data_IF_273390267196
#
_entry.id   IF_273390267196
#
_cell.length_a   1.000
_cell.length_b   1.000
_cell.length_c   1.000
_cell.angle_alpha   90.00
_cell.angle_beta   90.00
_cell.angle_gamma   90.00
#
_symmetry.space_group_name_H-M   'P 1'
#
loop_
_entity.id
_entity.type
_entity.pdbx_description
1 polymer ?
#
# COMPACT_ATOMS: atom_id res chain seq x y z
N UNK A 1 -12.99 15.17 9.34
CA UNK A 1 -12.29 13.59 9.38
C UNK A 1 -11.88 13.97 10.64
N UNK A 2 -11.56 12.35 11.77
CA UNK A 2 -10.94 12.27 12.91
C UNK A 2 -10.46 10.76 12.50
N UNK A 3 -8.87 10.94 12.41
CA UNK A 3 -8.19 9.90 12.21
C UNK A 3 -8.70 8.75 13.38
N UNK A 4 -8.70 7.26 12.79
CA UNK A 4 -8.56 6.25 13.87
C UNK A 4 -7.03 6.11 13.82
N UNK A 5 -6.89 5.92 15.65
CA UNK A 5 -6.03 5.52 16.36
C UNK A 5 -6.06 3.80 16.31
N UNK A 6 -5.08 3.11 15.45
CA UNK A 6 -4.93 1.68 15.19
C UNK A 6 -3.63 1.59 16.86
N UNK A 7 -4.18 0.70 17.25
CA UNK A 7 -3.21 0.22 18.26
C UNK A 7 -1.99 -0.25 17.78
N UNK A 8 -0.53 0.08 17.85
CA UNK A 8 0.04 -1.01 16.87
C UNK A 8 0.48 -2.34 17.50
N UNK A 9 0.78 -3.37 16.78
CA UNK A 9 0.69 -4.78 17.27
C UNK A 9 1.63 -5.31 18.20
N UNK A 10 1.18 -6.49 18.42
CA UNK A 10 1.61 -6.88 19.76
C UNK A 10 2.54 -8.24 19.50
N UNK A 11 2.56 -9.02 18.27
CA UNK A 11 3.20 -9.74 17.79
C UNK A 11 2.91 -11.23 18.43
N UNK A 12 1.87 -11.09 19.81
CA UNK A 12 1.10 -12.36 19.93
C UNK A 12 -0.35 -12.58 19.59
N UNK A 13 -1.08 -11.22 19.24
CA UNK A 13 -2.45 -12.03 18.96
C UNK A 13 -2.44 -10.66 17.66
N UNK A 14 -1.74 -10.09 17.58
CA UNK A 14 -1.58 -8.86 16.79
C UNK A 14 -0.67 -8.98 15.97
N UNK A 15 -0.40 -8.52 14.23
CA UNK A 15 1.15 -8.71 13.62
C UNK A 15 1.21 -7.51 12.64
N UNK A 16 2.34 -6.60 12.26
CA UNK A 16 1.78 -6.08 11.38
C UNK A 16 1.92 -6.47 9.50
N UNK A 17 1.37 -6.06 9.24
CA UNK A 17 1.11 -6.26 7.80
C UNK A 17 2.37 -7.39 7.16
N UNK A 18 3.33 -7.15 7.08
CA UNK A 18 4.15 -7.55 6.48
C UNK A 18 4.70 -9.20 7.18
N UNK A 19 4.60 -9.13 8.37
CA UNK A 19 4.80 -10.45 8.85
C UNK A 19 3.21 -10.67 8.53
N UNK A 20 2.17 -10.72 8.69
CA UNK A 20 1.25 -11.71 8.07
C UNK A 20 1.32 -11.83 6.72
N UNK A 21 1.68 -11.37 5.86
CA UNK A 21 2.18 -11.67 4.60
C UNK A 21 2.94 -12.80 4.35
N UNK A 22 3.69 -12.70 4.80
CA UNK A 22 4.79 -13.86 5.06
C UNK A 22 3.86 -15.14 5.00
N UNK A 23 3.06 -15.11 5.84
CA UNK A 23 2.21 -16.63 6.69
C UNK A 23 1.24 -16.68 5.77
N UNK A 24 1.32 -16.04 4.45
CA UNK A 24 0.49 -16.75 3.33
C UNK A 24 1.08 -17.10 2.48
N UNK A 25 2.36 -17.58 1.91
CA UNK A 25 3.06 -17.78 0.85
C UNK A 25 2.96 -17.08 -0.45
N UNK A 26 2.09 -16.36 -0.65
CA UNK A 26 2.41 -15.11 -1.69
C UNK A 26 3.79 -14.87 -2.45
N UNK A 27 3.57 -15.10 -3.67
CA UNK A 27 4.80 -14.83 -4.39
C UNK A 27 4.14 -14.15 -5.88
N UNK A 28 5.54 -13.35 -6.46
CA UNK A 28 5.49 -13.49 -8.06
C UNK A 28 6.87 -13.55 -8.03
N UNK A 29 6.93 -13.90 -9.62
CA UNK A 29 8.20 -14.40 -10.26
C UNK A 29 8.83 -13.00 -10.61
N UNK A 30 10.11 -12.21 -11.11
CA UNK A 30 10.78 -11.24 -10.51
C UNK A 30 10.76 -10.56 -12.02
N UNK A 31 10.36 -11.34 -12.88
CA UNK A 31 10.12 -11.19 -14.65
C UNK A 31 9.01 -10.94 -14.61
N UNK A 32 7.99 -11.73 -13.96
CA UNK A 32 6.84 -10.80 -14.26
C UNK A 32 6.16 -9.77 -14.34
N UNK A 33 5.23 -9.12 -15.31
CA UNK A 33 4.88 -7.70 -15.34
C UNK A 33 3.85 -7.81 -14.18
N UNK A 34 3.63 -6.80 -13.32
CA UNK A 34 2.68 -5.64 -12.44
C UNK A 34 1.69 -6.26 -13.17
N UNK A 35 0.82 -6.83 -12.41
CA UNK A 35 -0.95 -7.40 -12.89
C UNK A 35 -1.59 -5.86 -12.04
N UNK A 36 -1.57 -5.11 -11.58
CA UNK A 36 -2.30 -4.41 -11.03
C UNK A 36 -1.96 -2.62 -11.87
N UNK A 37 -2.85 -2.81 -12.66
CA UNK A 37 -2.27 -1.86 -13.98
C UNK A 37 -3.22 -0.35 -13.50
N UNK A 38 -2.71 0.86 -13.45
CA UNK A 38 -3.26 2.03 -12.88
C UNK A 38 -3.36 3.10 -14.65
N UNK A 39 -4.84 3.24 -14.73
CA UNK A 39 -4.93 4.03 -16.32
C UNK A 39 -4.34 4.81 -16.33
N UNK A 40 -4.67 5.83 -14.96
CA UNK A 40 -4.02 7.06 -15.37
C UNK A 40 -3.25 7.64 -13.93
N UNK A 41 -2.08 7.76 -14.05
CA UNK A 41 -1.40 8.14 -12.78
C UNK A 41 -1.50 9.54 -12.26
N UNK A 42 -2.12 10.17 -12.84
CA UNK A 42 -2.50 11.62 -12.71
C UNK A 42 -3.82 12.13 -11.86
N UNK A 43 -4.93 11.17 -12.20
CA UNK A 43 -6.04 10.87 -11.44
C UNK A 43 -5.72 9.95 -10.52
N UNK A 44 -5.00 8.75 -10.42
CA UNK A 44 -4.77 8.11 -9.02
C UNK A 44 -4.21 9.29 -7.93
N UNK A 45 -3.36 9.91 -8.35
CA UNK A 45 -2.84 11.17 -7.00
C UNK A 45 -4.26 11.92 -6.89
N UNK A 46 -4.69 12.96 -7.91
CA UNK A 46 -5.60 13.88 -8.03
C UNK A 46 -6.93 13.38 -6.64
N UNK A 47 -7.09 11.93 -7.14
CA UNK A 47 -8.35 11.43 -6.64
C UNK A 47 -8.15 10.88 -5.33
N UNK A 48 -7.76 10.20 -5.41
CA UNK A 48 -7.29 9.13 -4.69
C UNK A 48 -6.35 9.67 -3.10
N UNK A 49 -5.36 10.43 -3.45
CA UNK A 49 -4.15 10.81 -2.58
C UNK A 49 -4.77 12.27 -1.72
N UNK A 50 -4.57 13.39 -2.98
CA UNK A 50 -5.35 14.60 -2.44
C UNK A 50 -6.47 14.83 -1.67
N UNK A 51 -7.48 13.88 -1.97
CA UNK A 51 -8.85 13.80 -1.39
C UNK A 51 -9.05 13.08 -0.37
N UNK A 52 -8.63 12.18 -0.10
CA UNK A 52 -8.69 11.29 0.75
C UNK A 52 -7.62 10.81 1.58
N UNK A 53 -6.13 11.01 1.36
CA UNK A 53 -4.95 10.79 1.96
C UNK A 53 -4.35 9.37 1.91
N UNK A 54 -4.85 8.97 0.66
CA UNK A 54 -3.94 7.46 0.39
C UNK A 54 -4.57 6.21 0.59
N UNK A 55 -5.79 6.25 0.89
CA UNK A 55 -6.81 5.15 1.19
C UNK A 55 -6.30 3.45 0.97
N UNK A 56 -5.28 3.82 -0.31
CA UNK A 56 -4.67 2.42 -1.00
C UNK A 56 -3.93 1.60 -0.28
N UNK A 57 -3.15 2.25 0.77
CA UNK A 57 -1.87 2.16 1.23
C UNK A 57 -2.93 1.21 2.86
N UNK A 58 -4.09 1.63 2.87
CA UNK A 58 -5.00 1.15 4.19
C UNK A 58 -5.55 -0.06 3.91
N UNK A 59 -6.35 0.02 2.95
CA UNK A 59 -7.65 -1.02 2.33
C UNK A 59 -6.92 -2.01 1.67
N UNK A 60 -5.85 -2.16 1.18
CA UNK A 60 -4.86 -3.20 0.45
C UNK A 60 -4.35 -4.01 1.89
N UNK A 61 -4.82 -5.35 2.04
CA UNK A 61 -4.27 -6.08 3.19
C UNK A 61 -2.79 -6.63 3.09
N UNK A 62 -2.37 -6.34 1.99
CA UNK A 62 -1.23 -7.26 1.54
C UNK A 62 0.27 -6.02 1.77
N UNK A 63 -0.17 -4.67 1.76
CA UNK A 63 0.96 -3.81 1.58
C UNK A 63 1.09 -3.17 0.08
N UNK A 64 0.46 -3.29 -0.77
CA UNK A 64 1.15 -3.78 -2.11
C UNK A 64 1.03 -2.11 -2.69
N UNK A 65 0.05 -1.01 -2.43
CA UNK A 65 -0.08 -0.01 -3.00
C UNK A 65 0.37 1.18 -1.61
N UNK A 66 1.51 2.12 -1.99
CA UNK A 66 2.46 2.62 -0.92
C UNK A 66 2.83 4.31 -1.99
N UNK A 67 2.87 5.43 -0.98
CA UNK A 67 2.49 6.45 -1.45
C UNK A 67 4.34 7.00 -0.90
N UNK A 68 5.24 6.71 -2.06
CA UNK A 68 6.83 7.40 -1.36
C UNK A 68 6.91 8.84 -1.85
N UNK A 69 7.97 9.13 -1.00
CA UNK A 69 8.84 10.65 -1.33
C UNK A 69 9.76 10.32 -1.64
N UNK A 70 10.13 10.55 -2.72
CA UNK A 70 11.42 10.62 -4.30
C UNK A 70 11.56 11.39 -5.01
N UNK A 71 13.21 12.31 -4.46
CA UNK A 71 13.44 13.13 -4.93
C UNK A 71 12.49 14.86 -4.15
N UNK A 72 11.69 14.81 -3.56
CA UNK A 72 10.51 15.76 -3.19
C UNK A 72 9.42 15.91 -3.93
N UNK A 73 9.27 14.83 -5.00
CA UNK A 73 8.46 14.57 -5.64
C UNK A 73 7.30 13.14 -4.84
N UNK A 74 6.19 13.32 -4.91
CA UNK A 74 5.27 12.19 -4.21
C UNK A 74 5.19 11.43 -5.53
N UNK A 75 5.34 9.92 -5.17
CA UNK A 75 5.36 8.44 -6.27
C UNK A 75 4.29 7.37 -5.27
N UNK A 76 3.86 7.13 -6.71
CA UNK A 76 2.41 5.61 -6.48
C UNK A 76 3.51 4.73 -6.64
N UNK A 77 3.94 3.78 -5.44
CA UNK A 77 4.69 2.41 -5.85
C UNK A 77 3.24 1.37 -5.93
N UNK A 78 3.76 0.32 -6.42
CA UNK A 78 3.15 -1.02 -6.78
C UNK A 78 4.36 -2.04 -6.24
N UNK A 79 4.29 -2.86 -5.14
CA UNK A 79 4.69 -3.54 -4.81
C UNK A 79 3.73 -5.53 -5.18
N UNK A 80 3.95 -5.92 -6.60
CA UNK A 80 3.40 -7.07 -6.89
C UNK A 80 4.56 -7.70 -7.33
#
# INVERSE_FOLDING_TARGET
>A
FKPIEYPKPDGVISFDKLTNVSFTNTYHGEDQPVHLVVKDMALQKASEHDVYAGPSARYCPAGVYEWIEEGGELKFQINS
#
